data_IF_656916953426
#
_entry.id   IF_656916953426
#
_cell.length_a   1.000
_cell.length_b   1.000
_cell.length_c   1.000
_cell.angle_alpha   90.00
_cell.angle_beta   90.00
_cell.angle_gamma   90.00
#
_symmetry.space_group_name_H-M   'P 1'
#
loop_
_entity.id
_entity.type
_entity.pdbx_description
1 polymer ?
#
# COMPACT_ATOMS: atom_id res chain seq x y z
N UNK A 1 18.49 19.97 1.84
CA UNK A 1 19.17 19.11 2.90
C UNK A 1 17.91 17.79 2.43
N UNK A 2 18.91 16.63 2.52
CA UNK A 2 18.34 15.78 2.55
C UNK A 2 17.75 15.22 3.92
N UNK A 3 16.60 15.24 4.08
CA UNK A 3 16.02 14.59 4.83
C UNK A 3 16.22 13.62 5.84
N UNK A 4 16.88 13.71 6.83
CA UNK A 4 18.20 12.85 7.43
C UNK A 4 16.70 11.56 8.29
N UNK A 5 15.94 10.76 8.10
CA UNK A 5 15.24 9.77 8.83
C UNK A 5 15.89 9.59 10.16
N UNK A 6 15.65 9.79 10.90
CA UNK A 6 16.50 9.62 12.85
C UNK A 6 16.33 8.25 12.79
N UNK A 7 17.82 7.81 12.98
CA UNK A 7 17.90 6.72 12.98
C UNK A 7 17.72 5.52 14.36
N UNK A 8 17.07 6.60 15.49
CA UNK A 8 16.65 5.79 16.59
C UNK A 8 14.89 6.14 16.77
N UNK A 9 14.33 4.98 15.94
CA UNK A 9 12.88 5.84 16.43
C UNK A 9 11.96 5.46 17.44
N UNK A 10 12.28 3.93 17.96
CA UNK A 10 12.17 2.91 18.97
C UNK A 10 11.07 2.10 18.28
N UNK A 11 11.24 1.92 16.81
CA UNK A 11 10.52 1.44 15.51
C UNK A 11 11.02 -0.07 15.92
N UNK A 12 10.45 -1.19 15.94
CA UNK A 12 11.31 -2.72 15.84
C UNK A 12 11.49 -2.96 14.65
N UNK A 13 12.67 -3.26 14.85
CA UNK A 13 13.45 -3.69 13.03
C UNK A 13 13.18 -5.28 12.67
N UNK A 14 12.88 -6.09 13.60
CA UNK A 14 12.37 -7.66 13.36
C UNK A 14 11.03 -8.06 13.75
N UNK A 15 10.71 -8.93 12.82
CA UNK A 15 9.45 -9.73 13.67
C UNK A 15 9.55 -10.60 14.60
N UNK A 16 8.84 -10.81 15.87
CA UNK A 16 8.85 -12.21 16.56
C UNK A 16 9.47 -13.90 15.92
N UNK A 17 9.68 -13.50 14.66
CA UNK A 17 9.09 -14.86 13.74
C UNK A 17 9.75 -14.74 12.77
N UNK A 18 10.16 -15.73 12.69
CA UNK A 18 10.57 -16.15 10.70
C UNK A 18 9.52 -16.46 10.08
N UNK A 19 9.04 -15.89 8.62
CA UNK A 19 8.32 -16.56 7.87
C UNK A 19 8.03 -18.00 7.99
N UNK A 20 7.01 -19.06 8.32
CA UNK A 20 7.17 -20.47 7.87
C UNK A 20 7.25 -20.43 6.52
N UNK A 21 7.66 -21.87 6.35
CA UNK A 21 7.98 -22.64 5.20
C UNK A 21 6.67 -23.24 4.53
N UNK A 22 6.19 -22.34 3.25
CA UNK A 22 4.91 -22.52 2.73
C UNK A 22 5.06 -23.06 1.66
N UNK A 23 6.04 -23.57 0.99
CA UNK A 23 6.36 -24.35 -0.31
C UNK A 23 5.21 -25.48 -0.16
N UNK A 24 5.05 -26.14 0.52
CA UNK A 24 3.98 -27.17 0.72
C UNK A 24 2.56 -27.02 -0.41
N UNK A 25 2.40 -25.71 0.07
CA UNK A 25 0.84 -25.03 0.36
C UNK A 25 0.89 -24.81 -1.53
N UNK A 26 0.33 -25.53 -2.57
CA UNK A 26 0.38 -25.53 -4.14
C UNK A 26 -0.66 -23.92 -4.55
N UNK A 27 0.29 -22.94 -4.43
CA UNK A 27 0.03 -22.08 -4.59
C UNK A 27 -0.74 -21.65 -6.21
N UNK A 28 -0.28 -22.61 -7.37
CA UNK A 28 -0.47 -22.87 -8.26
C UNK A 28 -2.04 -23.47 -8.50
N UNK A 29 -1.98 -25.00 -7.37
CA UNK A 29 -2.89 -25.27 -8.10
C UNK A 29 -4.63 -24.67 -7.33
N UNK A 30 -4.37 -23.67 -6.48
CA UNK A 30 -5.13 -22.90 -5.79
C UNK A 30 -5.38 -21.86 -6.33
N UNK A 31 -4.72 -21.37 -7.66
CA UNK A 31 -4.92 -20.46 -8.91
C UNK A 31 -5.68 -21.01 -10.32
N UNK A 32 -5.20 -22.39 -10.41
CA UNK A 32 -5.72 -23.02 -11.01
C UNK A 32 -7.55 -22.98 -10.92
N UNK A 33 -7.52 -23.70 -9.79
CA UNK A 33 -9.03 -23.80 -9.39
C UNK A 33 -10.02 -22.55 -9.71
N UNK A 34 -9.06 -21.83 -9.72
CA UNK A 34 -9.80 -20.30 -9.07
C UNK A 34 -9.67 -18.81 -11.04
N UNK A 35 -9.48 -19.80 -12.32
CA UNK A 35 -9.01 -19.58 -13.07
C UNK A 35 -10.48 -18.80 -13.40
N UNK A 36 -10.34 -17.31 -13.65
CA UNK A 36 -11.16 -16.27 -14.17
C UNK A 36 -12.21 -15.73 -12.97
N UNK A 37 -11.77 -16.54 -11.81
CA UNK A 37 -12.72 -15.48 -10.86
C UNK A 37 -11.43 -14.52 -10.18
N UNK A 38 -12.71 -13.43 -9.51
CA UNK A 38 -12.10 -12.35 -8.55
C UNK A 38 -11.35 -12.98 -7.47
N UNK A 39 -10.33 -12.81 -7.07
CA UNK A 39 -9.34 -13.89 -6.32
C UNK A 39 -9.55 -12.93 -4.52
N UNK A 40 -10.08 -11.84 -4.71
CA UNK A 40 -10.58 -10.90 -3.84
C UNK A 40 -11.49 -12.08 -2.88
N UNK A 41 -12.87 -12.81 -3.38
CA UNK A 41 -13.69 -13.80 -2.95
C UNK A 41 -12.90 -15.30 -2.68
N UNK A 42 -11.89 -15.41 -3.26
CA UNK A 42 -11.36 -16.54 -3.07
C UNK A 42 -10.89 -16.67 -1.51
N UNK A 43 -11.06 -17.54 -1.03
CA UNK A 43 -10.59 -17.84 0.61
C UNK A 43 -8.71 -18.19 0.41
N UNK A 44 -7.99 -17.83 0.40
CA UNK A 44 -6.17 -17.77 0.66
C UNK A 44 -6.10 -18.97 2.29
N UNK A 45 -5.31 -19.81 2.33
CA UNK A 45 -4.72 -20.03 3.44
C UNK A 45 -3.99 -19.05 4.21
N UNK A 46 -3.86 -19.22 5.66
CA UNK A 46 -2.97 -18.17 6.03
C UNK A 46 -1.63 -18.00 6.23
N UNK A 47 -0.90 -18.87 5.45
CA UNK A 47 0.47 -19.14 5.37
C UNK A 47 0.79 -18.35 4.17
N UNK A 48 0.02 -18.37 2.98
CA UNK A 48 0.28 -17.03 1.55
C UNK A 48 -0.62 -15.81 1.73
N UNK A 49 -0.83 -15.18 2.84
CA UNK A 49 -0.51 -14.06 4.02
C UNK A 49 0.23 -13.36 4.09
N UNK A 50 0.73 -12.47 4.08
CA UNK A 50 1.48 -11.55 4.76
C UNK A 50 0.70 -11.10 6.10
N UNK A 51 1.81 -10.68 6.70
CA UNK A 51 1.22 -9.86 8.08
C UNK A 51 1.14 -8.39 8.46
N UNK A 52 0.53 -7.99 6.72
CA UNK A 52 -0.06 -6.86 6.50
C UNK A 52 -1.61 -6.94 5.80
N UNK A 53 -2.70 -6.03 6.36
CA UNK A 53 -3.63 -5.67 6.13
C UNK A 53 -3.44 -4.81 5.10
N UNK A 54 -4.55 -4.61 3.85
CA UNK A 54 -4.72 -3.78 2.71
C UNK A 54 -4.91 -2.54 2.90
N UNK A 55 -5.66 -1.98 4.48
CA UNK A 55 -5.25 -0.56 4.76
C UNK A 55 -3.71 -0.51 5.04
N UNK A 56 -3.01 -1.21 5.43
CA UNK A 56 -1.74 -0.76 5.79
C UNK A 56 -0.55 -1.08 5.06
N UNK A 57 -1.03 -1.90 3.47
CA UNK A 57 -0.35 -2.03 2.44
C UNK A 57 -0.52 -0.67 1.62
N UNK A 58 -1.89 -0.13 1.63
CA UNK A 58 -2.52 1.24 1.19
C UNK A 58 -1.38 2.52 1.70
N UNK A 59 -0.92 2.69 3.28
CA UNK A 59 -0.11 3.21 4.18
C UNK A 59 1.48 3.52 3.45
N UNK A 60 1.82 2.21 2.69
CA UNK A 60 3.17 2.30 2.39
C UNK A 60 3.41 2.62 0.88
N UNK A 61 2.33 3.06 0.78
CA UNK A 61 2.29 4.67 -0.66
C UNK A 61 3.49 5.49 -0.20
N UNK A 62 2.92 5.67 0.61
CA UNK A 62 3.99 7.05 1.53
C UNK A 62 4.79 6.41 2.17
N UNK A 63 5.69 5.49 1.91
CA UNK A 63 7.00 5.52 1.76
C UNK A 63 8.54 6.01 1.50
N UNK A 64 7.87 6.72 0.42
CA UNK A 64 8.60 8.13 0.12
C UNK A 64 7.87 9.36 -0.22
N UNK A 65 7.30 9.80 1.10
CA UNK A 65 6.66 10.78 1.08
C UNK A 65 7.13 12.13 1.04
N UNK A 66 8.73 12.18 1.78
CA UNK A 66 9.60 13.31 1.51
C UNK A 66 9.53 13.58 -0.02
N UNK A 67 9.54 13.24 -1.43
CA UNK A 67 9.36 13.55 -3.01
C UNK A 67 8.56 14.37 -2.52
N UNK A 68 6.57 14.09 -1.62
CA UNK A 68 6.33 15.08 -1.55
C UNK A 68 6.37 16.71 -0.88
N UNK A 69 7.21 16.40 0.41
CA UNK A 69 7.92 17.86 0.57
C UNK A 69 8.71 18.69 -0.32
N UNK A 70 9.50 17.63 -0.81
CA UNK A 70 10.24 18.70 -1.95
C UNK A 70 9.52 19.32 -2.72
N UNK A 71 8.67 18.45 -3.89
CA UNK A 71 7.89 18.72 -4.54
C UNK A 71 7.15 20.15 -4.33
N UNK A 72 7.00 20.21 -2.43
CA UNK A 72 6.01 21.36 -2.34
C UNK A 72 6.96 22.84 -2.76
N UNK A 73 8.20 22.55 -1.89
CA UNK A 73 9.34 23.84 -2.01
C UNK A 73 9.67 23.78 -3.40
N UNK A 74 9.85 23.09 -4.62
CA UNK A 74 9.92 23.04 -5.69
C UNK A 74 9.02 24.45 -6.56
N UNK A 75 9.45 25.36 -6.93
CA UNK A 75 8.84 26.76 -7.81
C UNK A 75 8.10 26.07 -9.20
N UNK A 76 9.28 25.47 -9.91
CA UNK A 76 9.15 25.23 -11.36
C UNK A 76 7.76 24.39 -11.45
N UNK A 77 7.04 24.25 -12.04
CA UNK A 77 5.83 23.56 -12.46
C UNK A 77 6.49 21.95 -13.23
N UNK A 78 6.88 22.27 -13.56
CA UNK A 78 7.90 20.51 -14.35
C UNK A 78 9.05 19.84 -13.11
N UNK A 79 9.63 21.29 -12.64
CA UNK A 79 10.27 20.15 -11.73
C UNK A 79 9.35 19.77 -10.50
N UNK A 80 8.29 20.00 -10.34
CA UNK A 80 7.47 19.93 -9.51
C UNK A 80 6.45 18.57 -9.96
N UNK A 81 6.11 18.77 -11.31
CA UNK A 81 5.61 17.33 -11.65
C UNK A 81 6.60 16.25 -11.73
N UNK A 82 7.74 16.39 -12.46
CA UNK A 82 8.60 15.46 -11.95
C UNK A 82 8.90 14.54 -10.79
N UNK A 83 8.84 15.37 -9.17
CA UNK A 83 8.78 14.11 -8.26
C UNK A 83 7.49 13.98 -7.57
N UNK A 84 6.26 14.73 -8.15
CA UNK A 84 5.07 13.40 -8.09
C UNK A 84 5.14 12.11 -9.18
N UNK A 85 5.62 12.37 -10.31
CA UNK A 85 5.30 11.37 -11.31
C UNK A 85 6.13 10.11 -10.12
N UNK A 86 7.65 10.59 -10.10
CA UNK A 86 8.67 9.63 -9.28
C UNK A 86 7.91 9.25 -7.63
N UNK A 87 7.62 10.15 -7.19
CA UNK A 87 6.48 9.76 -6.08
C UNK A 87 5.27 8.92 -6.77
N UNK A 88 4.44 8.56 -7.71
CA UNK A 88 3.70 7.39 -8.11
C UNK A 88 4.04 6.09 -8.70
N UNK A 89 5.29 6.22 -8.74
CA UNK A 89 6.28 5.05 -9.42
C UNK A 89 7.02 4.29 -7.47
N UNK A 90 7.10 5.26 -7.02
CA UNK A 90 8.20 4.62 -5.37
C UNK A 90 7.05 4.09 -4.84
N UNK A 91 5.74 3.85 -4.77
CA UNK A 91 5.01 2.82 -4.09
C UNK A 91 4.76 1.85 -4.03
N UNK A 92 5.55 1.40 -5.71
CA UNK A 92 5.21 -0.19 -6.35
C UNK A 92 6.80 -0.91 -5.65
N UNK A 93 7.85 -0.25 -5.25
CA UNK A 93 8.87 -0.42 -4.96
C UNK A 93 8.95 -1.65 -4.39
N UNK A 94 8.21 -2.43 -3.21
CA UNK A 94 7.92 -2.82 -2.81
C UNK A 94 7.74 -4.41 -3.14
N UNK A 95 7.06 -4.00 -4.52
CA UNK A 95 6.11 -5.21 -5.16
C UNK A 95 7.24 -6.31 -5.45
N UNK A 96 8.61 -6.12 -5.66
CA UNK A 96 9.49 -6.64 -6.23
C UNK A 96 10.30 -7.81 -4.81
N UNK A 97 9.87 -7.48 -3.75
CA UNK A 97 10.20 -8.47 -2.78
C UNK A 97 8.69 -9.26 -2.57
N UNK A 98 7.95 -8.67 -2.23
CA UNK A 98 6.44 -9.71 -1.67
C UNK A 98 5.22 -9.51 -2.46
N UNK A 99 5.96 -9.95 -4.33
CA UNK A 99 4.81 -10.30 -4.71
C UNK A 99 4.10 -11.73 -4.99
N UNK A 100 4.83 -12.79 -4.09
CA UNK A 100 4.25 -14.02 -3.55
C UNK A 100 3.05 -13.89 -2.34
N UNK A 101 2.81 -12.80 -1.82
CA UNK A 101 1.65 -12.42 -0.52
C UNK A 101 0.80 -11.68 -0.77
N UNK A 102 -0.45 -12.13 -0.38
CA UNK A 102 -1.73 -11.59 -0.28
C UNK A 102 -2.12 -10.75 1.17
N UNK A 103 -2.12 -9.24 0.93
CA UNK A 103 -2.09 -8.77 2.76
C UNK A 103 -3.52 -9.53 2.83
N UNK A 104 -3.96 -9.45 4.08
CA UNK A 104 -5.35 -9.34 4.98
C UNK A 104 -6.42 -8.74 4.30
N UNK A 105 -7.63 -9.11 4.08
CA UNK A 105 -9.01 -8.16 3.08
C UNK A 105 -9.09 -7.76 4.16
N UNK A 106 -9.47 -6.23 5.08
CA UNK A 106 -9.97 -5.79 6.17
C UNK A 106 -11.52 -6.43 6.33
N UNK A 107 -11.76 -6.63 6.91
CA UNK A 107 -13.21 -6.23 7.46
C UNK A 107 -14.07 -5.31 7.49
N UNK A 108 -15.33 -5.18 7.47
CA UNK A 108 -16.16 -4.02 7.10
C UNK A 108 -16.39 -2.80 7.97
N UNK A 109 -15.57 -1.50 8.23
CA UNK A 109 -15.31 -1.09 9.45
C UNK A 109 -14.31 -0.84 10.16
N UNK A 110 -13.43 -1.92 9.91
CA UNK A 110 -11.90 -1.96 10.01
C UNK A 110 -11.41 -0.56 9.94
N UNK A 111 -10.30 -0.25 10.61
CA UNK A 111 -9.72 0.92 10.83
C UNK A 111 -7.99 0.64 10.76
N UNK A 112 -7.14 1.61 10.30
CA UNK A 112 -5.32 1.58 10.11
C UNK A 112 -5.03 3.38 10.67
N UNK A 113 -4.45 4.07 11.09
CA UNK A 113 -3.86 5.07 11.95
C UNK A 113 -2.27 4.73 11.56
N UNK A 114 -1.78 5.72 11.31
CA UNK A 114 -0.49 5.81 11.49
C UNK A 114 0.09 7.09 11.37
N UNK A 115 1.32 7.53 12.80
CA UNK A 115 1.58 8.67 12.78
C UNK A 115 2.69 8.57 12.44
N UNK A 116 3.69 9.13 11.64
CA UNK A 116 5.29 9.33 11.08
C UNK A 116 5.12 10.49 11.55
N UNK A 117 5.93 10.55 12.77
CA UNK A 117 6.52 11.69 13.37
C UNK A 117 7.68 12.43 12.54
N UNK A 118 8.59 11.15 12.09
CA UNK A 118 9.88 11.32 11.38
C UNK A 118 9.62 11.95 9.75
N UNK A 119 8.27 12.00 9.53
CA UNK A 119 8.23 12.63 7.91
C UNK A 119 7.23 12.76 8.41
N UNK A 120 6.28 13.53 9.32
CA UNK A 120 5.75 14.82 9.38
C UNK A 120 4.39 14.35 9.04
N UNK A 121 3.99 13.54 8.80
CA UNK A 121 2.44 13.20 8.41
C UNK A 121 1.75 11.87 9.59
N UNK A 122 0.44 12.11 9.30
CA UNK A 122 -0.95 11.57 10.11
C UNK A 122 -1.03 11.10 8.83
N UNK A 123 -1.41 9.88 8.88
CA UNK A 123 -2.43 8.88 8.16
C UNK A 123 -3.72 8.18 9.07
N UNK A 124 -4.68 7.76 8.70
CA UNK A 124 -6.14 7.33 8.68
C UNK A 124 -6.66 6.80 7.70
N UNK A 125 -6.85 5.39 7.84
CA UNK A 125 -7.78 4.47 6.84
C UNK A 125 -8.98 3.75 7.10
N UNK A 126 -10.01 3.35 6.76
CA UNK A 126 -11.00 2.73 7.27
C UNK A 126 -11.44 1.97 5.95
N UNK A 127 -11.99 1.10 5.94
CA UNK A 127 -12.67 -0.11 5.12
C UNK A 127 -14.12 -0.09 5.12
N UNK A 128 -14.45 1.17 4.49
CA UNK A 128 -15.68 1.60 4.17
C UNK A 128 -16.95 0.68 3.26
N UNK A 129 -16.28 0.21 2.81
CA UNK A 129 -17.37 -1.12 1.79
C UNK A 129 -16.94 -2.56 1.52
N UNK A 130 -17.20 -3.73 2.41
CA UNK A 130 -16.85 -5.56 1.86
C UNK A 130 -17.01 -5.77 0.35
N UNK A 131 -18.18 -5.31 -0.44
CA UNK A 131 -18.80 -5.70 -1.45
C UNK A 131 -19.37 -5.04 -2.15
N UNK A 132 -18.66 -4.30 -3.34
CA UNK A 132 -17.12 -4.30 -3.63
C UNK A 132 -16.08 -3.74 -2.50
N UNK A 133 -14.81 -4.60 -2.15
CA UNK A 133 -13.76 -3.92 -1.40
C UNK A 133 -13.48 -2.90 -1.89
N UNK A 134 -13.41 -1.86 -0.62
CA UNK A 134 -13.03 -0.53 -1.15
C UNK A 134 -12.74 -0.03 0.35
N UNK A 135 -11.39 0.52 0.24
CA UNK A 135 -10.87 1.38 1.64
C UNK A 135 -10.44 3.00 1.22
N UNK A 136 -11.11 3.37 2.08
CA UNK A 136 -11.01 5.19 2.42
C UNK A 136 -9.61 5.12 2.64
N UNK A 137 -8.45 6.31 2.25
CA UNK A 137 -7.32 6.54 3.21
C UNK A 137 -7.51 8.40 3.12
N UNK A 138 -6.62 8.57 3.90
CA UNK A 138 -6.68 10.04 4.10
C UNK A 138 -5.48 10.31 5.04
N UNK A 139 -4.28 11.03 4.36
CA UNK A 139 -3.04 11.64 5.39
C UNK A 139 -2.76 13.14 5.14
N UNK A 140 -2.32 13.55 6.10
CA UNK A 140 -2.58 14.83 6.70
C UNK A 140 -0.84 15.30 7.09
N UNK A 141 -0.31 16.29 6.25
CA UNK A 141 1.27 16.66 6.46
C UNK A 141 0.98 18.34 6.24
N UNK A 142 2.23 18.90 6.64
CA UNK A 142 2.27 20.12 7.10
C UNK A 142 2.53 20.84 5.34
N UNK A 143 3.03 20.05 4.41
CA UNK A 143 3.46 20.80 2.88
C UNK A 143 2.35 19.50 1.88
N UNK A 144 1.91 18.66 2.63
CA UNK A 144 0.81 18.19 1.45
C UNK A 144 -0.61 17.13 2.09
N UNK A 145 -1.77 16.82 1.84
CA UNK A 145 -2.89 16.55 1.74
C UNK A 145 -2.79 15.15 0.89
N UNK A 146 -3.07 14.37 0.70
CA UNK A 146 -3.39 12.70 0.60
C UNK A 146 -4.16 11.90 0.92
N UNK A 147 -5.12 11.72 -0.25
CA UNK A 147 -6.54 11.31 -0.40
C UNK A 147 -6.83 9.91 -1.42
N UNK A 148 -7.55 9.43 -1.54
CA UNK A 148 -7.63 7.94 -2.24
C UNK A 148 -9.05 7.26 -1.97
N UNK A 149 -9.89 6.34 -2.46
CA UNK A 149 -10.86 5.54 -2.59
C UNK A 149 -10.15 4.19 -3.27
N UNK A 150 -9.29 3.80 -2.27
CA UNK A 150 -8.83 2.18 -3.18
C UNK A 150 -9.37 1.30 -3.49
N UNK A 151 -9.65 0.69 -4.62
CA UNK A 151 -10.62 -0.84 -4.57
C UNK A 151 -9.63 -1.38 -5.83
N UNK A 152 -9.04 -3.02 -4.93
CA UNK A 152 -8.49 -3.80 -5.53
C UNK A 152 -9.61 -4.98 -6.18
N UNK A 153 -8.84 -5.37 -7.39
CA UNK A 153 -9.70 -6.57 -7.98
C UNK A 153 -8.29 -7.23 -8.50
N UNK A 154 -8.24 -8.32 -8.36
CA UNK A 154 -7.56 -9.17 -8.40
C UNK A 154 -8.16 -10.27 -9.68
N UNK A 155 -7.49 -10.37 -11.26
CA UNK A 155 -7.38 -11.43 -12.05
C UNK A 155 -6.58 -12.66 -12.26
N UNK A 156 -6.83 -13.84 -12.06
CA UNK A 156 -5.89 -14.43 -12.45
C UNK A 156 -6.49 -15.24 -13.87
N UNK A 157 -5.16 -15.03 -15.50
CA UNK A 157 -5.37 -15.77 -16.39
C UNK A 157 -4.41 -16.73 -17.24
N UNK A 158 -4.84 -18.00 -15.92
CA UNK A 158 -3.79 -19.12 -15.91
C UNK A 158 -2.50 -19.28 -15.92
N UNK A 159 -1.58 -17.94 -16.32
CA UNK A 159 -0.11 -18.03 -16.18
C UNK A 159 -0.10 -16.96 -15.31
N UNK A 160 -0.72 -15.70 -15.21
CA UNK A 160 -0.18 -14.69 -14.75
C UNK A 160 -1.07 -14.32 -13.72
N UNK A 161 -0.87 -13.12 -12.90
CA UNK A 161 -1.91 -12.68 -11.94
C UNK A 161 -2.25 -11.46 -12.13
N UNK A 162 -3.14 -10.80 -12.92
CA UNK A 162 -3.23 -8.84 -12.87
C UNK A 162 -3.77 -8.67 -11.51
N UNK A 163 -3.01 -7.76 -10.78
CA UNK A 163 -3.77 -6.74 -9.87
C UNK A 163 -3.92 -5.74 -10.23
N UNK A 164 -5.41 -4.97 -9.92
CA UNK A 164 -6.07 -4.07 -10.71
C UNK A 164 -6.17 -2.76 -9.17
N UNK A 165 -5.48 -1.96 -8.90
CA UNK A 165 -5.88 -0.91 -8.31
C UNK A 165 -6.60 -0.04 -9.24
N UNK A 166 -7.83 0.50 -8.65
CA UNK A 166 -8.92 1.24 -9.11
C UNK A 166 -9.34 2.68 -8.05
N UNK A 167 -9.41 3.55 -8.94
CA UNK A 167 -9.65 4.84 -7.68
C UNK A 167 -8.78 5.91 -7.87
N UNK A 168 -8.90 7.64 -8.28
CA UNK A 168 -8.29 8.25 -8.41
C UNK A 168 -7.29 8.82 -6.65
N UNK A 169 -5.65 8.60 -7.15
CA UNK A 169 -4.89 8.97 -6.07
C UNK A 169 -4.96 10.65 -6.09
N UNK A 170 -5.04 11.14 -5.22
CA UNK A 170 -5.11 12.50 -5.15
C UNK A 170 -3.80 13.19 -4.13
N UNK A 171 -3.25 14.22 -4.91
CA UNK A 171 -2.26 14.74 -3.26
C UNK A 171 -2.71 16.63 -4.05
N UNK A 172 -2.54 17.48 -2.58
CA UNK A 172 -2.64 18.36 -2.54
C UNK A 172 -1.81 19.07 -2.57
N UNK A 173 -1.12 19.98 -2.62
CA UNK A 173 0.34 20.96 -2.05
C UNK A 173 -0.56 22.07 -1.76
N UNK A 174 -0.32 22.97 -0.53
CA UNK A 174 -1.15 23.61 -0.02
C UNK A 174 0.03 25.36 -0.74
N UNK A 175 0.99 25.18 -0.99
CA UNK A 175 2.08 26.12 -1.87
C UNK A 175 1.35 26.19 -3.30
#
# INVERSE_FOLDING_TARGET
MVSTVPTNTGRRTVLPANCVDNSHIGIMTILYNNIGKDLSRVSMPCGLNEPLNLLQRVSEELEYSELLDIANRTEDPFERMLYIGVFSISGYAWATWRNRYKPFNPVLGETYESHCKERGFRYVAEQVSHHPPCSAVHAESENFTFWQDQRWKNKFWGKSLEIISSGPVNVKLPK
#
